data_IF_596017387677
#
_entry.id   IF_596017387677
#
_cell.length_a   1.000
_cell.length_b   1.000
_cell.length_c   1.000
_cell.angle_alpha   90.00
_cell.angle_beta   90.00
_cell.angle_gamma   90.00
#
_symmetry.space_group_name_H-M   'P 1'
#
loop_
_entity.id
_entity.type
_entity.pdbx_description
1 polymer ?
#
# COMPACT_ATOMS: atom_id res chain seq x y z
N UNK A 1 -11.42 7.10 2.57
CA UNK A 1 -10.59 7.55 3.56
C UNK A 1 -11.04 7.32 5.13
N UNK A 2 -10.24 6.70 6.02
CA UNK A 2 -10.59 6.90 7.18
C UNK A 2 -10.53 8.55 7.90
N UNK A 3 -11.66 9.03 8.82
CA UNK A 3 -11.38 10.68 9.38
C UNK A 3 -10.26 11.08 9.55
N UNK A 4 -9.19 10.17 10.14
CA UNK A 4 -8.07 10.83 10.53
C UNK A 4 -6.86 10.89 9.06
N UNK A 5 -7.02 10.53 7.49
CA UNK A 5 -6.58 10.41 6.93
C UNK A 5 -7.14 11.87 5.76
N UNK A 6 -8.65 12.11 6.28
CA UNK A 6 -9.48 13.38 5.45
C UNK A 6 -8.78 14.39 5.93
N UNK A 7 -9.08 14.59 7.33
CA UNK A 7 -8.31 15.70 8.21
C UNK A 7 -7.37 15.89 8.51
N UNK A 8 -6.29 15.03 7.69
CA UNK A 8 -4.71 15.30 7.68
C UNK A 8 -4.63 16.12 6.13
N UNK A 9 -5.42 15.43 5.31
CA UNK A 9 -5.17 16.10 3.59
C UNK A 9 -5.88 17.79 4.00
N UNK A 10 -6.95 17.84 4.58
CA UNK A 10 -7.74 18.67 4.53
C UNK A 10 -6.61 19.96 5.28
N UNK A 11 -6.14 19.89 6.20
CA UNK A 11 -5.53 20.50 7.38
C UNK A 11 -4.16 20.94 6.23
N UNK A 12 -3.61 19.94 5.67
CA UNK A 12 -2.33 20.37 4.99
C UNK A 12 -3.33 21.37 3.70
N UNK A 13 -3.95 20.90 3.50
CA UNK A 13 -4.65 22.04 1.94
C UNK A 13 -5.15 23.42 2.83
N UNK A 14 -5.47 23.72 4.04
CA UNK A 14 -5.78 24.89 4.68
C UNK A 14 -4.56 25.70 5.40
N UNK A 15 -3.10 25.38 5.55
CA UNK A 15 -1.98 25.93 5.57
C UNK A 15 -1.88 25.93 4.02
N UNK A 16 -2.13 25.82 3.14
CA UNK A 16 -0.89 26.20 1.72
C UNK A 16 0.19 25.19 1.80
N UNK A 17 0.10 24.00 2.52
CA UNK A 17 0.94 23.20 2.61
C UNK A 17 0.97 21.83 0.99
N UNK A 18 1.31 22.54 -0.01
CA UNK A 18 0.54 22.13 -1.23
C UNK A 18 2.27 21.57 -1.84
N UNK A 19 1.87 20.54 -3.14
CA UNK A 19 3.67 20.64 -3.86
C UNK A 19 3.90 21.24 -4.68
N UNK A 20 3.15 23.03 -4.73
CA UNK A 20 4.29 23.94 -5.08
C UNK A 20 5.16 24.87 -4.39
N UNK A 21 4.55 24.56 -3.14
CA UNK A 21 4.94 25.20 -1.94
C UNK A 21 5.98 24.77 -1.11
N UNK A 22 7.33 25.02 -0.23
CA UNK A 22 8.06 24.64 0.48
C UNK A 22 7.74 24.04 1.56
N UNK A 23 8.46 22.57 1.77
CA UNK A 23 8.02 21.47 2.72
C UNK A 23 7.89 22.35 4.26
N UNK A 24 6.90 21.73 5.07
CA UNK A 24 6.47 22.47 6.41
C UNK A 24 7.37 21.14 6.96
N UNK A 25 7.06 21.63 8.36
CA UNK A 25 7.70 20.60 9.79
C UNK A 25 6.33 19.51 9.51
N UNK A 26 6.75 18.30 9.25
CA UNK A 26 5.36 17.38 10.15
C UNK A 26 4.87 18.04 11.22
N UNK A 27 5.21 18.24 12.50
CA UNK A 27 5.40 18.45 13.68
C UNK A 27 3.87 19.61 13.63
N UNK A 28 3.77 20.28 12.78
CA UNK A 28 3.28 21.88 12.26
C UNK A 28 1.72 20.82 11.75
N UNK A 29 2.15 20.36 10.44
CA UNK A 29 0.38 19.93 10.38
C UNK A 29 -0.47 19.05 10.80
N UNK A 30 0.95 18.44 12.22
CA UNK A 30 0.01 16.94 13.43
C UNK A 30 -0.48 18.12 14.21
N UNK A 31 0.04 19.11 14.91
CA UNK A 31 -0.69 20.68 15.49
C UNK A 31 -2.02 20.81 14.81
N UNK A 32 -1.81 21.40 13.68
CA UNK A 32 -2.69 21.67 13.38
C UNK A 32 -4.43 21.20 13.02
N UNK A 33 -3.74 19.72 12.70
CA UNK A 33 -4.90 18.55 12.47
C UNK A 33 -5.59 18.60 14.14
N UNK A 34 -4.72 17.75 15.05
CA UNK A 34 -4.93 17.76 15.90
C UNK A 34 -5.51 19.04 17.00
N UNK A 35 -5.14 20.36 16.71
CA UNK A 35 -6.10 21.33 17.26
C UNK A 35 -7.47 21.99 16.46
N UNK A 36 -7.67 21.71 15.76
CA UNK A 36 -8.93 22.06 14.64
C UNK A 36 -9.86 20.81 14.64
N UNK A 37 -9.14 19.80 13.55
CA UNK A 37 -10.04 18.63 13.32
C UNK A 37 -9.91 17.27 14.04
N UNK A 38 -9.05 16.71 14.79
CA UNK A 38 -8.85 15.46 15.35
C UNK A 38 -8.24 15.21 17.04
N UNK A 39 -9.44 15.17 18.26
CA UNK A 39 -8.91 15.23 18.91
C UNK A 39 -8.21 13.80 19.94
N UNK A 40 -7.18 13.34 19.33
CA UNK A 40 -6.33 12.31 19.47
C UNK A 40 -4.93 12.57 19.63
N UNK A 41 -4.62 11.08 20.13
CA UNK A 41 -2.95 11.47 19.99
C UNK A 41 -2.23 11.50 19.04
N UNK A 42 -1.16 12.83 19.41
CA UNK A 42 -0.23 13.11 17.87
C UNK A 42 0.61 11.44 17.65
N UNK A 43 0.47 10.50 18.06
CA UNK A 43 1.14 9.76 17.49
C UNK A 43 0.51 9.02 16.01
N UNK A 44 -0.92 8.97 16.85
CA UNK A 44 -1.70 8.08 15.55
C UNK A 44 -1.64 8.94 14.08
N UNK A 45 -1.84 10.42 14.80
CA UNK A 45 -1.87 11.56 13.31
C UNK A 45 -0.60 11.82 12.56
N UNK A 46 0.18 11.59 13.13
CA UNK A 46 1.83 11.52 12.71
C UNK A 46 2.31 9.92 12.05
N UNK A 47 1.56 8.79 12.58
CA UNK A 47 1.13 7.33 11.80
C UNK A 47 0.87 7.67 10.67
N UNK A 48 -0.67 8.24 10.43
CA UNK A 48 -1.32 8.23 9.32
C UNK A 48 -0.57 9.13 8.54
N UNK A 49 -0.36 10.22 8.95
CA UNK A 49 0.67 11.17 7.41
C UNK A 49 1.81 10.27 7.33
N UNK A 50 2.59 9.50 7.93
CA UNK A 50 4.09 8.93 7.48
C UNK A 50 3.64 7.79 6.54
N UNK A 51 2.48 7.06 6.76
CA UNK A 51 2.11 5.91 5.72
C UNK A 51 1.64 6.70 4.74
N UNK A 52 1.13 7.61 4.34
CA UNK A 52 0.83 8.32 3.11
C UNK A 52 1.70 8.65 2.31
N UNK A 53 2.91 8.92 2.90
CA UNK A 53 3.95 9.25 2.26
C UNK A 53 5.16 8.16 1.92
N UNK A 54 4.52 6.87 2.23
CA UNK A 54 5.30 5.55 2.01
C UNK A 54 5.70 4.76 0.74
N UNK A 55 6.13 4.78 -0.14
CA UNK A 55 6.04 4.71 -1.51
C UNK A 55 5.49 2.86 -1.53
N UNK A 56 5.91 1.91 -0.04
CA UNK A 56 6.24 0.68 -0.27
C UNK A 56 4.54 0.05 0.17
N UNK A 57 4.18 1.22 0.88
CA UNK A 57 2.45 1.10 1.68
C UNK A 57 0.99 1.49 0.64
N UNK A 58 1.61 3.15 0.09
CA UNK A 58 1.07 3.36 -0.86
C UNK A 58 1.32 3.44 -2.68
N UNK A 59 -0.02 3.14 -3.59
CA UNK A 59 0.70 2.77 -4.63
C UNK A 59 0.71 3.88 -5.55
N UNK A 60 -0.20 5.26 -5.07
CA UNK A 60 0.08 6.39 -4.88
C UNK A 60 0.39 7.59 -3.89
N UNK A 61 1.71 7.70 -3.63
CA UNK A 61 1.80 8.60 -2.37
C UNK A 61 0.87 9.73 -2.41
N UNK A 62 -0.03 10.01 -1.85
CA UNK A 62 -0.72 11.52 -1.00
C UNK A 62 -0.02 12.72 -0.38
N UNK A 63 1.02 12.38 0.41
CA UNK A 63 1.94 13.18 1.00
C UNK A 63 3.13 12.94 0.24
N UNK A 64 4.12 13.97 -0.01
CA UNK A 64 5.69 14.07 -0.14
C UNK A 64 6.20 14.45 0.59
N UNK A 65 7.25 12.94 1.54
CA UNK A 65 7.74 13.50 2.40
C UNK A 65 9.13 14.21 2.22
N UNK A 66 9.88 14.58 3.11
CA UNK A 66 11.42 14.39 3.19
C UNK A 66 12.01 14.71 4.20
N UNK A 67 12.94 13.93 4.27
CA UNK A 67 13.32 13.41 6.03
C UNK A 67 13.48 11.89 5.73
N UNK A 68 13.88 10.71 6.95
CA UNK A 68 13.21 9.89 7.20
C UNK A 68 12.40 9.12 7.53
N UNK A 69 11.46 8.93 6.74
CA UNK A 69 9.68 8.51 6.82
C UNK A 69 9.59 6.94 7.04
N UNK A 70 10.82 6.44 7.54
CA UNK A 70 11.30 4.88 7.43
C UNK A 70 11.72 3.98 6.49
N UNK A 71 11.27 2.41 7.11
CA UNK A 71 11.92 1.67 5.73
C UNK A 71 11.24 0.69 4.89
N UNK A 72 11.11 -0.12 4.45
CA UNK A 72 10.66 -1.75 4.22
C UNK A 72 11.53 -2.10 4.92
N UNK A 73 12.06 -1.98 6.08
CA UNK A 73 12.89 -3.10 6.70
C UNK A 73 11.85 -3.19 8.36
N UNK A 74 10.85 -2.12 8.85
CA UNK A 74 10.12 -1.86 9.50
C UNK A 74 10.92 -0.58 10.43
N UNK A 75 12.04 0.09 9.76
CA UNK A 75 12.61 1.14 10.36
C UNK A 75 11.34 2.02 10.74
N UNK A 76 11.31 2.82 12.06
CA UNK A 76 10.37 3.76 12.34
C UNK A 76 11.01 5.23 11.68
N UNK A 77 9.84 6.01 11.36
CA UNK A 77 9.98 7.50 11.16
C UNK A 77 10.79 7.70 11.75
N UNK A 78 11.68 8.99 11.44
CA UNK A 78 12.07 9.47 12.44
C UNK A 78 10.96 10.75 13.35
N UNK A 79 11.24 11.52 14.30
CA UNK A 79 10.28 12.06 14.84
C UNK A 79 9.84 13.33 14.13
N UNK A 80 8.68 13.76 14.76
CA UNK A 80 7.94 14.06 13.56
C UNK A 80 8.44 16.27 13.50
N UNK A 81 9.28 16.44 14.56
CA UNK A 81 10.02 17.69 14.60
C UNK A 81 10.96 17.84 13.61
N UNK A 82 11.68 16.64 12.97
CA UNK A 82 12.98 16.50 12.39
C UNK A 82 11.92 16.21 10.13
N UNK A 83 11.41 15.81 10.24
CA UNK A 83 10.57 15.11 9.41
C UNK A 83 9.62 16.02 8.65
N UNK A 84 9.57 16.55 7.10
CA UNK A 84 9.02 17.22 6.69
C UNK A 84 8.00 17.06 5.69
N UNK A 85 7.18 17.49 5.34
CA UNK A 85 6.13 17.26 4.32
C UNK A 85 5.34 18.37 3.66
N UNK A 86 4.62 17.78 2.22
CA UNK A 86 3.76 18.46 1.44
C UNK A 86 2.59 17.79 1.03
N UNK A 87 1.70 18.11 0.37
CA UNK A 87 0.67 17.40 -0.05
C UNK A 87 1.36 17.18 -1.70
N UNK A 88 1.12 15.72 -2.10
CA UNK A 88 1.84 15.31 -3.23
C UNK A 88 0.63 16.02 -4.53
N UNK A 89 1.17 16.05 -5.81
CA UNK A 89 -0.24 16.50 -6.45
C UNK A 89 -1.12 15.57 -6.48
N UNK A 90 -0.78 14.21 -6.07
CA UNK A 90 -2.05 13.05 -6.63
C UNK A 90 -2.84 13.52 -4.91
N UNK A 91 -2.31 13.94 -3.92
CA UNK A 91 -3.10 14.64 -2.76
C UNK A 91 -3.95 15.85 -3.17
N UNK A 92 -3.88 16.66 -3.92
CA UNK A 92 -4.06 17.98 -4.40
C UNK A 92 -5.40 17.35 -5.04
N UNK A 93 -5.67 16.29 -6.00
CA UNK A 93 -6.05 16.03 -6.54
C UNK A 93 -7.75 15.35 -6.29
N UNK A 94 -7.33 14.75 -4.50
CA UNK A 94 -7.87 14.25 -3.99
C UNK A 94 -9.31 15.59 -3.64
N UNK A 95 -8.58 16.55 -3.36
CA UNK A 95 -9.36 17.97 -2.79
C UNK A 95 -9.76 18.59 -3.68
N UNK A 96 -9.51 18.15 -5.00
CA UNK A 96 -10.04 19.04 -6.26
C UNK A 96 -11.22 19.52 -6.39
N UNK A 97 -12.02 20.68 -7.06
CA UNK A 97 -13.70 21.09 -6.28
C UNK A 97 -14.19 21.05 -5.32
N UNK A 98 -13.45 20.95 -3.87
CA UNK A 98 -14.15 20.74 -3.01
C UNK A 98 -14.24 22.06 -2.52
N UNK A 99 -13.86 23.38 -2.96
CA UNK A 99 -14.70 25.13 -2.74
C UNK A 99 -16.26 25.08 -3.82
N UNK A 100 -16.37 24.23 -4.21
CA UNK A 100 -17.26 23.91 -5.26
C UNK A 100 -18.51 23.46 -4.50
N UNK A 101 -18.43 23.35 -3.55
CA UNK A 101 -19.81 22.98 -3.06
C UNK A 101 -20.29 21.22 -3.46
N UNK A 102 -19.40 20.87 -3.36
CA UNK A 102 -19.19 19.10 -4.35
C UNK A 102 -19.61 18.32 -3.26
N UNK A 103 -19.33 18.50 -1.83
CA UNK A 103 -19.44 17.65 -0.89
C UNK A 103 -19.97 17.86 0.81
N UNK A 104 -20.45 17.67 1.08
CA UNK A 104 -21.27 17.63 2.55
C UNK A 104 -19.74 18.41 3.08
N UNK A 105 -20.90 19.27 4.18
CA UNK A 105 -19.23 19.91 5.05
C UNK A 105 -20.09 19.80 6.24
N UNK A 106 -19.15 19.53 7.62
CA UNK A 106 -19.80 18.87 8.93
C UNK A 106 -19.04 19.78 9.86
N UNK A 107 -19.60 20.18 11.08
CA UNK A 107 -18.95 20.72 11.87
C UNK A 107 -17.91 19.72 12.58
N UNK A 108 -16.88 20.29 13.18
CA UNK A 108 -15.84 19.29 13.56
C UNK A 108 -16.45 19.45 15.04
N UNK A 109 -15.36 19.04 15.72
CA UNK A 109 -15.52 18.33 17.56
C UNK A 109 -15.89 19.22 18.61
N UNK A 110 -15.74 20.75 17.91
CA UNK A 110 -16.01 21.86 19.25
C UNK A 110 -17.41 23.19 18.39
N UNK A 111 -18.08 22.28 17.28
CA UNK A 111 -18.16 23.59 16.19
C UNK A 111 -17.91 24.83 15.83
N UNK A 112 -16.84 24.99 15.94
CA UNK A 112 -16.05 26.14 15.88
C UNK A 112 -15.63 26.57 14.17
N UNK A 113 -15.49 25.35 13.56
CA UNK A 113 -15.15 25.01 12.15
C UNK A 113 -15.80 23.87 11.42
N UNK A 114 -15.92 24.42 10.37
CA UNK A 114 -16.00 22.74 8.99
C UNK A 114 -14.90 21.86 8.84
N UNK A 115 -15.56 21.25 8.48
CA UNK A 115 -14.41 19.87 7.82
C UNK A 115 -15.54 19.15 6.53
N UNK A 116 -14.84 18.51 5.23
CA UNK A 116 -15.70 17.55 4.20
C UNK A 116 -15.87 16.32 5.00
N UNK A 117 -16.88 16.16 5.03
CA UNK A 117 -17.79 14.60 5.30
C UNK A 117 -17.11 13.18 4.60
N UNK A 118 -16.94 13.67 3.27
CA UNK A 118 -16.38 13.04 1.84
C UNK A 118 -15.21 13.86 1.43
N UNK A 119 -14.31 13.04 0.38
CA UNK A 119 -13.38 14.03 -0.39
C UNK A 119 -14.26 13.80 -1.52
N UNK A 120 -14.31 14.68 -2.76
CA UNK A 120 -14.69 14.81 -3.91
C UNK A 120 -13.73 13.66 -4.69
N UNK A 121 -12.39 13.64 -4.30
CA UNK A 121 -12.12 12.57 -4.93
C UNK A 121 -11.91 12.70 -6.72
N UNK A 122 -11.56 13.15 -7.45
CA UNK A 122 -11.24 13.44 -8.88
C UNK A 122 -10.39 12.27 -9.52
N UNK A 123 -10.19 11.06 -8.83
CA UNK A 123 -9.52 10.20 -9.05
C UNK A 123 -9.87 8.36 -8.15
N UNK A 124 -10.17 7.47 -8.85
CA UNK A 124 -10.44 6.49 -8.25
C UNK A 124 -10.16 5.77 -6.57
N UNK A 125 -9.86 6.73 -5.75
CA UNK A 125 -8.82 6.31 -4.84
C UNK A 125 -9.19 4.75 -4.25
N UNK A 126 -10.11 4.45 -3.68
CA UNK A 126 -10.61 3.60 -2.84
C UNK A 126 -9.57 2.34 -3.76
N UNK A 127 -10.24 2.07 -5.20
CA UNK A 127 -9.24 1.27 -6.08
C UNK A 127 -8.20 1.41 -6.13
N UNK A 128 -7.46 2.43 -6.01
CA UNK A 128 -5.76 2.76 -6.56
C UNK A 128 -4.98 2.63 -5.32
N UNK A 129 -5.41 3.30 -4.07
CA UNK A 129 -4.30 2.87 -3.17
C UNK A 129 -5.04 1.83 -2.57
N UNK A 130 -6.40 1.57 -2.23
CA UNK A 130 -7.24 0.49 -1.37
C UNK A 130 -7.17 0.99 -0.18
N UNK A 131 -7.45 0.12 0.96
CA UNK A 131 -7.41 0.54 2.28
C UNK A 131 -7.33 -0.62 3.14
N UNK A 132 -7.39 -0.68 4.40
CA UNK A 132 -7.10 -1.33 5.07
C UNK A 132 -7.82 -1.35 6.82
N UNK A 133 -8.30 -1.77 7.48
CA UNK A 133 -9.30 -1.34 8.79
C UNK A 133 -10.02 -2.64 9.37
N UNK A 134 -9.80 -2.31 10.98
CA UNK A 134 -10.46 -3.02 12.17
C UNK A 134 -11.76 -2.34 12.32
N UNK A 135 -12.75 -2.70 12.63
CA UNK A 135 -13.59 -2.33 13.39
C UNK A 135 -14.70 -3.56 14.15
N UNK A 136 -15.38 -3.09 15.24
CA UNK A 136 -15.82 -3.97 15.88
C UNK A 136 -17.17 -4.82 15.07
N UNK A 137 -16.69 -6.64 14.73
CA UNK A 137 -17.87 -6.79 14.20
C UNK A 137 -17.03 -6.89 12.53
N UNK A 138 -16.33 -6.35 12.10
CA UNK A 138 -16.17 -6.36 10.74
C UNK A 138 -14.60 -5.77 10.57
N UNK A 139 -14.17 -5.84 9.29
CA UNK A 139 -12.85 -5.71 8.59
C UNK A 139 -13.04 -4.98 7.22
N UNK A 140 -12.22 -3.96 7.01
CA UNK A 140 -11.65 -4.21 5.63
C UNK A 140 -10.21 -4.55 5.57
N UNK A 141 -10.55 -4.91 3.74
CA UNK A 141 -8.60 -5.15 3.40
C UNK A 141 -8.63 -5.00 2.10
N UNK A 142 -9.00 -4.15 1.27
CA UNK A 142 -8.79 -3.51 -0.29
C UNK A 142 -7.79 -3.25 -1.09
N UNK A 143 -6.75 -4.50 -2.20
CA UNK A 143 -6.09 -4.06 -2.57
C UNK A 143 -5.63 -2.82 -3.60
N UNK A 144 -4.22 -2.67 -3.68
CA UNK A 144 -3.95 -1.54 -4.76
C UNK A 144 -4.67 -1.93 -5.99
N UNK A 145 -4.38 -0.47 -7.43
CA UNK A 145 -4.64 -1.37 -8.41
C UNK A 145 -3.72 -0.23 -9.16
N UNK A 146 -3.57 -0.37 -10.40
CA UNK A 146 -3.34 0.37 -11.44
C UNK A 146 -4.14 1.72 -12.06
N UNK A 147 -3.85 3.27 -11.65
CA UNK A 147 -4.63 4.19 -12.32
C UNK A 147 -5.15 4.20 -13.17
N UNK A 148 -4.42 3.56 -14.31
CA UNK A 148 -4.93 3.34 -16.10
C UNK A 148 -5.57 2.57 -16.20
N UNK A 149 -5.40 1.46 -15.39
CA UNK A 149 -6.34 0.29 -15.43
C UNK A 149 -7.12 0.86 -14.91
N UNK A 150 -7.54 1.27 -13.81
CA UNK A 150 -8.96 1.59 -13.33
C UNK A 150 -9.75 2.36 -13.76
N UNK A 151 -9.30 3.81 -14.72
CA UNK A 151 -10.02 4.76 -15.67
C UNK A 151 -9.82 4.01 -16.74
N UNK A 152 -9.26 2.87 -17.48
CA UNK A 152 -9.96 2.44 -18.29
C UNK A 152 -11.09 1.54 -18.51
N UNK A 153 -10.69 0.45 -17.11
CA UNK A 153 -12.14 -0.12 -16.67
C UNK A 153 -13.81 1.19 -15.97
N UNK A 154 -13.22 2.44 -15.60
CA UNK A 154 -14.41 2.73 -15.24
C UNK A 154 -14.85 3.80 -16.76
N UNK A 155 -14.40 3.59 -17.65
CA UNK A 155 -14.33 3.93 -19.18
C UNK A 155 -15.40 2.96 -20.21
N UNK A 156 -15.09 1.91 -19.76
CA UNK A 156 -15.54 0.60 -20.53
C UNK A 156 -16.75 0.69 -19.57
N UNK A 157 -17.33 0.96 -18.43
CA UNK A 157 -18.62 0.88 -17.19
C UNK A 157 -19.60 1.82 -18.37
N UNK A 158 -18.50 3.12 -18.63
CA UNK A 158 -19.90 4.29 -18.47
C UNK A 158 -20.22 3.93 -20.51
N UNK A 159 -19.18 3.17 -20.94
CA UNK A 159 -19.60 3.24 -22.11
C UNK A 159 -20.95 2.11 -22.32
N UNK A 160 -20.80 0.93 -21.75
CA UNK A 160 -21.21 -0.17 -21.57
C UNK A 160 -21.93 -0.54 -20.39
N UNK A 161 -22.73 -0.23 -19.46
CA UNK A 161 -23.30 -0.15 -18.09
C UNK A 161 -23.40 -1.77 -17.92
N UNK A 162 -24.00 -2.71 -18.49
CA UNK A 162 -24.26 -3.73 -18.51
C UNK A 162 -23.03 -4.67 -18.42
N UNK A 163 -21.94 -4.33 -18.64
CA UNK A 163 -20.79 -5.17 -18.51
C UNK A 163 -20.56 -5.79 -17.05
N UNK A 164 -19.75 -7.22 -17.13
CA UNK A 164 -20.05 -7.94 -16.03
C UNK A 164 -18.40 -7.79 -15.34
N UNK A 165 -17.97 -8.78 -14.53
CA UNK A 165 -16.46 -8.60 -13.95
C UNK A 165 -15.92 -8.97 -15.40
N UNK A 166 -16.37 -9.94 -15.62
CA UNK A 166 -15.32 -11.04 -16.69
C UNK A 166 -15.23 -9.88 -17.67
N UNK A 167 -15.50 -8.80 -18.22
CA UNK A 167 -15.81 -7.40 -19.20
C UNK A 167 -14.62 -6.36 -18.76
N UNK A 168 -14.78 -6.06 -16.82
CA UNK A 168 -14.20 -5.60 -16.69
C UNK A 168 -12.80 -5.60 -16.27
N UNK A 169 -12.69 -7.07 -16.24
CA UNK A 169 -11.03 -7.60 -15.85
C UNK A 169 -10.14 -7.63 -17.18
N UNK A 170 -10.69 -7.44 -18.10
CA UNK A 170 -10.10 -6.97 -19.58
C UNK A 170 -9.51 -6.09 -19.41
N UNK A 171 -9.74 -4.79 -18.54
CA UNK A 171 -8.98 -3.54 -18.16
C UNK A 171 -8.62 -4.14 -16.82
N UNK A 172 -9.47 -3.94 -15.96
CA UNK A 172 -8.65 -4.35 -14.32
C UNK A 172 -8.56 -5.71 -14.35
N UNK A 173 -6.81 -6.27 -14.77
CA UNK A 173 -7.11 -7.66 -15.09
C UNK A 173 -6.61 -8.24 -13.24
N UNK A 174 -5.37 -7.20 -12.48
CA UNK A 174 -5.57 -7.60 -11.11
C UNK A 174 -5.25 -6.58 -10.13
N UNK A 175 -4.91 -6.88 -9.05
CA UNK A 175 -4.58 -5.42 -7.75
C UNK A 175 -2.83 -5.20 -8.36
N UNK A 176 -2.06 -4.17 -8.29
CA UNK A 176 -1.32 -3.74 -8.65
C UNK A 176 -0.73 -3.22 -7.28
N UNK A 177 0.43 -3.93 -6.74
CA UNK A 177 1.11 -4.01 -5.12
C UNK A 177 2.17 -2.89 -5.58
N UNK A 178 2.02 -1.53 -4.46
CA UNK A 178 3.37 -0.69 -4.38
C UNK A 178 4.79 -1.25 -4.66
N UNK A 179 4.66 -2.31 -4.12
CA UNK A 179 6.06 -2.83 -3.89
C UNK A 179 6.39 -4.07 -5.03
N UNK A 180 5.58 -4.36 -6.09
CA UNK A 180 5.47 -4.94 -7.03
C UNK A 180 5.13 -6.53 -6.85
N UNK A 181 6.01 -7.43 -6.86
CA UNK A 181 5.95 -9.15 -7.24
C UNK A 181 5.67 -9.65 -8.14
N UNK A 182 5.09 -11.30 -7.60
CA UNK A 182 3.96 -11.12 -8.58
C UNK A 182 2.82 -11.81 -8.32
N UNK A 183 1.93 -11.77 -8.63
CA UNK A 183 0.32 -12.37 -8.64
C UNK A 183 0.45 -13.85 -8.88
N UNK A 184 0.50 -15.40 -7.86
CA UNK A 184 0.41 -16.58 -8.73
C UNK A 184 -1.00 -16.91 -8.48
N UNK A 185 -1.66 -16.65 -9.92
CA UNK A 185 -3.09 -17.54 -10.74
C UNK A 185 -4.04 -16.65 -10.32
N UNK A 186 -4.77 -16.41 -10.86
CA UNK A 186 -6.29 -15.39 -11.10
C UNK A 186 -7.35 -16.14 -10.83
N UNK A 187 -7.19 -17.31 -9.81
CA UNK A 187 -8.93 -17.64 -9.19
C UNK A 187 -9.15 -16.53 -7.86
N UNK A 188 -8.26 -16.63 -7.16
CA UNK A 188 -8.74 -15.38 -5.87
C UNK A 188 -8.67 -14.07 -5.96
N UNK A 189 -8.21 -13.77 -7.43
CA UNK A 189 -8.46 -12.22 -8.12
C UNK A 189 -9.84 -12.21 -8.71
N UNK A 190 -10.50 -13.04 -9.16
CA UNK A 190 -11.93 -13.50 -9.80
C UNK A 190 -12.42 -13.62 -9.07
N UNK A 191 -12.63 -14.24 -7.74
CA UNK A 191 -13.49 -14.44 -6.62
C UNK A 191 -13.59 -13.10 -6.06
N UNK A 192 -12.58 -12.39 -5.72
CA UNK A 192 -12.63 -10.68 -4.78
C UNK A 192 -13.04 -10.02 -5.31
N UNK A 193 -12.94 -10.06 -7.15
CA UNK A 193 -14.11 -9.58 -7.97
C UNK A 193 -15.20 -9.47 -8.04
N UNK A 194 -15.90 -10.51 -8.09
CA UNK A 194 -16.95 -11.40 -7.99
C UNK A 194 -17.85 -11.04 -7.13
N UNK A 195 -17.11 -11.19 -5.66
CA UNK A 195 -17.32 -11.42 -4.30
C UNK A 195 -17.45 -10.16 -3.40
N UNK A 196 -16.41 -9.33 -3.73
CA UNK A 196 -15.73 -8.94 -2.83
C UNK A 196 -14.82 -9.16 -1.73
N UNK A 197 -14.79 -10.63 -2.22
CA UNK A 197 -13.44 -11.68 -1.28
C UNK A 197 -13.06 -12.88 -1.86
N UNK A 198 -11.65 -12.85 -1.03
CA UNK A 198 -11.03 -14.05 -2.26
C UNK A 198 -9.71 -13.94 -1.04
N UNK A 199 -8.46 -14.75 -1.60
CA UNK A 199 -7.49 -15.24 -1.50
C UNK A 199 -6.49 -15.09 -2.55
N UNK A 200 -5.83 -13.95 -2.39
CA UNK A 200 -4.90 -13.77 -3.56
C UNK A 200 -3.25 -13.95 -3.04
N UNK A 201 -2.91 -14.82 -4.21
CA UNK A 201 -1.11 -15.81 -3.37
C UNK A 201 -0.60 -14.53 -4.39
N UNK A 202 0.58 -13.89 -3.53
CA UNK A 202 1.44 -13.07 -4.10
C UNK A 202 2.66 -14.24 -4.06
N UNK A 203 3.95 -13.92 -4.93
CA UNK A 203 5.49 -14.03 -4.80
C UNK A 203 6.42 -12.96 -5.25
N UNK A 204 7.59 -13.39 -4.39
CA UNK A 204 8.69 -12.63 -4.82
C UNK A 204 8.96 -12.57 -6.16
N UNK A 205 9.41 -11.50 -6.45
CA UNK A 205 10.22 -11.64 -8.07
C UNK A 205 12.14 -12.04 -7.90
N UNK A 206 12.29 -12.68 -8.11
CA UNK A 206 13.78 -13.39 -8.26
C UNK A 206 14.31 -14.53 -9.17
N UNK A 207 15.24 -14.11 -9.61
CA UNK A 207 15.64 -14.82 -10.38
C UNK A 207 17.26 -15.58 -10.62
N UNK A 208 17.51 -16.94 -10.90
CA UNK A 208 18.79 -17.81 -10.31
C UNK A 208 19.99 -17.00 -11.39
N UNK A 209 21.24 -16.21 -10.77
CA UNK A 209 22.15 -16.44 -11.69
C UNK A 209 23.46 -16.92 -11.07
N UNK A 210 23.12 -17.48 -11.95
CA UNK A 210 24.33 -18.91 -12.39
C UNK A 210 25.78 -18.47 -12.30
N UNK A 211 26.67 -18.74 -11.68
CA UNK A 211 28.58 -18.36 -11.45
C UNK A 211 29.11 -19.30 -11.64
N UNK A 212 30.74 -19.06 -11.93
CA UNK A 212 31.73 -20.12 -11.87
C UNK A 212 31.94 -21.24 -10.65
N UNK A 213 31.64 -20.67 -9.63
CA UNK A 213 31.93 -21.64 -8.39
C UNK A 213 30.30 -21.65 -8.14
N UNK A 214 29.45 -20.73 -8.01
CA UNK A 214 28.31 -21.14 -7.23
C UNK A 214 27.17 -20.34 -7.69
N UNK A 215 25.56 -21.25 -7.78
CA UNK A 215 24.68 -20.64 -8.28
C UNK A 215 24.06 -19.14 -7.51
N UNK A 216 23.36 -18.42 -7.45
CA UNK A 216 22.93 -17.36 -6.67
C UNK A 216 21.33 -16.82 -6.68
N UNK A 217 20.05 -17.18 -5.80
CA UNK A 217 18.72 -16.53 -6.16
C UNK A 217 19.25 -15.39 -5.74
N UNK A 218 18.32 -14.46 -6.93
CA UNK A 218 18.28 -12.97 -6.18
C UNK A 218 16.81 -12.69 -6.58
N UNK A 219 16.55 -11.75 -5.02
CA UNK A 219 15.24 -11.62 -4.89
C UNK A 219 14.77 -10.22 -5.24
N UNK A 220 14.39 -8.84 -6.06
CA UNK A 220 13.84 -7.77 -6.33
C UNK A 220 13.14 -7.53 -6.13
N UNK A 221 12.17 -8.08 -5.77
CA UNK A 221 10.46 -7.99 -5.39
C UNK A 221 10.25 -8.60 -4.33
N UNK A 222 9.57 -8.04 -2.82
CA UNK A 222 8.88 -9.15 -2.38
C UNK A 222 6.99 -8.80 -2.32
N UNK A 223 6.43 -9.57 -1.45
CA UNK A 223 5.05 -9.92 -1.91
C UNK A 223 4.70 -8.39 -0.58
N UNK A 224 3.29 -7.66 -1.03
CA UNK A 224 3.01 -6.32 -0.19
C UNK A 224 3.11 -7.21 1.11
N UNK A 225 3.35 -6.44 1.97
CA UNK A 225 3.49 -6.24 3.79
C UNK A 225 4.32 -7.08 4.06
N UNK A 226 4.82 -7.73 3.62
CA UNK A 226 6.20 -8.29 3.87
C UNK A 226 7.20 -7.23 4.53
N UNK A 227 8.22 -7.43 5.75
CA UNK A 227 9.17 -7.32 6.21
C UNK A 227 10.41 -7.74 5.63
N UNK A 228 11.02 -6.77 4.97
CA UNK A 228 12.47 -7.50 4.06
C UNK A 228 13.56 -7.98 5.32
N UNK A 229 13.52 -6.97 6.58
CA UNK A 229 14.57 -7.67 7.27
C UNK A 229 13.90 -9.28 7.76
N UNK A 230 12.66 -9.22 8.19
CA UNK A 230 12.36 -10.37 8.35
C UNK A 230 12.30 -11.39 7.88
N UNK A 231 12.16 -11.39 6.15
CA UNK A 231 12.16 -12.01 5.52
C UNK A 231 13.48 -12.73 5.20
N UNK A 232 14.40 -12.14 5.45
CA UNK A 232 16.36 -12.23 5.48
C UNK A 232 16.69 -13.20 6.82
N UNK A 233 16.02 -12.75 7.61
CA UNK A 233 16.04 -12.94 9.50
C UNK A 233 15.93 -14.38 8.97
N UNK A 234 14.31 -14.73 8.80
CA UNK A 234 13.77 -15.95 8.61
C UNK A 234 14.40 -16.87 7.51
N UNK A 235 15.27 -17.07 6.33
CA UNK A 235 15.86 -17.47 5.39
C UNK A 235 16.65 -17.68 6.28
N UNK A 236 17.66 -17.56 6.73
CA UNK A 236 19.47 -17.41 7.69
C UNK A 236 18.89 -18.24 9.02
N UNK A 237 17.71 -18.12 9.73
CA UNK A 237 16.88 -19.17 10.74
C UNK A 237 17.04 -20.65 10.28
N UNK A 238 16.32 -20.61 8.73
CA UNK A 238 15.98 -22.17 8.35
C UNK A 238 17.25 -22.71 8.39
N UNK A 239 18.36 -22.06 7.14
CA UNK A 239 19.42 -22.40 7.46
C UNK A 239 20.21 -22.98 8.64
N UNK A 240 19.96 -22.60 9.55
CA UNK A 240 20.69 -22.51 10.95
C UNK A 240 20.04 -24.00 11.86
N UNK A 241 18.96 -23.83 11.33
CA UNK A 241 17.76 -24.70 11.93
C UNK A 241 17.82 -26.05 11.47
N UNK A 242 18.97 -25.93 9.83
CA UNK A 242 18.81 -27.03 9.26
C UNK A 242 17.32 -28.08 8.35
N UNK A 243 16.76 -27.01 8.77
CA UNK A 243 15.25 -27.56 7.40
C UNK A 243 15.40 -27.08 5.85
N UNK A 244 16.24 -26.21 5.88
CA UNK A 244 17.07 -25.87 4.02
C UNK A 244 18.24 -26.31 3.98
N UNK A 245 18.47 -27.13 3.40
CA UNK A 245 20.03 -27.34 2.88
C UNK A 245 20.36 -26.80 2.03
N UNK A 246 22.06 -26.58 1.68
CA UNK A 246 22.06 -26.50 0.36
C UNK A 246 22.33 -24.69 -0.12
N UNK A 247 22.17 -23.60 1.28
CA UNK A 247 22.51 -22.31 0.98
C UNK A 247 23.71 -22.15 2.06
N UNK A 248 24.86 -22.04 1.65
CA UNK A 248 26.03 -20.99 1.87
C UNK A 248 25.82 -19.81 2.94
N UNK A 249 25.03 -18.68 2.57
CA UNK A 249 25.11 -17.68 2.66
C UNK A 249 23.91 -16.67 2.22
N UNK A 250 23.11 -15.90 3.22
CA UNK A 250 22.14 -14.83 2.74
C UNK A 250 22.82 -13.47 3.36
N UNK A 251 22.38 -12.34 1.91
CA UNK A 251 22.94 -11.66 2.36
C UNK A 251 21.75 -10.09 1.90
N UNK A 252 21.73 -9.20 2.40
CA UNK A 252 20.74 -8.14 1.94
C UNK A 252 21.81 -6.86 1.48
N UNK A 253 21.98 -7.15 -0.17
CA UNK A 253 22.79 -5.74 -0.71
C UNK A 253 21.72 -5.16 -1.15
N UNK A 254 20.45 -4.63 -0.90
CA UNK A 254 19.80 -3.80 -1.45
C UNK A 254 20.34 -2.16 -1.09
N UNK A 255 20.18 -1.16 -2.32
CA UNK A 255 20.83 0.19 -1.80
C UNK A 255 20.11 0.87 -3.00
N UNK A 256 20.53 2.32 -3.29
CA UNK A 256 20.51 3.22 -4.36
C UNK A 256 19.84 2.27 -5.44
N UNK A 257 19.78 1.06 -5.95
CA UNK A 257 19.67 0.77 -7.56
C UNK A 257 18.34 -0.07 -6.94
N UNK A 258 17.53 -0.43 -5.60
CA UNK A 258 17.05 -1.00 -5.46
C UNK A 258 17.02 -2.05 -4.61
N UNK A 259 16.12 -2.86 -4.34
CA UNK A 259 16.62 -4.13 -3.29
C UNK A 259 17.00 -5.07 -4.01
N UNK A 260 17.63 -6.01 -3.81
CA UNK A 260 18.96 -6.82 -3.77
C UNK A 260 18.89 -8.15 -2.95
N UNK A 261 17.93 -8.96 -2.33
CA UNK A 261 18.72 -10.16 -1.24
C UNK A 261 18.90 -11.12 -2.27
N UNK A 262 20.02 -11.42 -1.87
CA UNK A 262 21.20 -12.41 -2.58
C UNK A 262 21.23 -13.76 -1.66
N UNK A 263 20.92 -15.22 -2.15
CA UNK A 263 20.72 -16.29 -1.53
C UNK A 263 21.81 -16.80 -2.29
N UNK A 264 23.09 -17.34 -1.75
CA UNK A 264 24.01 -18.00 -2.27
C UNK A 264 23.65 -19.67 -2.19
N UNK A 265 23.76 -20.04 -3.29
CA UNK A 265 23.54 -21.66 -3.32
C UNK A 265 24.84 -22.48 -3.65
N UNK A 266 25.09 -23.33 -2.46
CA UNK A 266 26.42 -24.54 -2.19
C UNK A 266 26.43 -24.83 -3.64
N UNK A 267 27.48 -25.30 -4.00
CA UNK A 267 28.09 -25.39 -5.29
C UNK A 267 27.55 -27.09 -5.85
N UNK A 268 27.07 -27.85 -4.73
CA UNK A 268 26.48 -29.53 -5.33
C UNK A 268 24.69 -29.11 -4.56
N UNK A 269 24.55 -28.15 -4.56
CA UNK A 269 22.57 -28.28 -4.73
C UNK A 269 22.27 -27.11 -5.83
N UNK A 270 20.95 -27.63 -5.76
CA UNK A 270 19.88 -27.66 -7.05
C UNK A 270 18.99 -25.69 -6.82
N UNK A 271 19.40 -25.15 -7.40
CA UNK A 271 18.58 -23.50 -7.07
C UNK A 271 17.43 -24.06 -7.24
N UNK A 272 17.18 -24.66 -7.99
CA UNK A 272 15.60 -24.43 -8.38
C UNK A 272 14.88 -25.59 -7.55
N UNK A 273 15.27 -26.16 -7.33
CA UNK A 273 14.75 -26.84 -5.82
C UNK A 273 14.61 -25.88 -4.56
N UNK A 274 15.97 -25.41 -3.99
CA UNK A 274 15.86 -24.40 -2.89
C UNK A 274 15.12 -23.20 -3.21
N UNK A 275 14.72 -22.58 -4.13
CA UNK A 275 13.86 -21.84 -4.65
C UNK A 275 12.50 -22.03 -4.31
N UNK A 276 12.06 -23.34 -4.62
CA UNK A 276 10.54 -23.86 -3.89
C UNK A 276 10.67 -23.85 -2.97
N UNK A 277 11.07 -24.26 -1.90
CA UNK A 277 11.44 -24.37 -0.69
C UNK A 277 11.48 -23.20 -0.20
N UNK A 278 11.87 -22.11 -0.18
CA UNK A 278 11.97 -20.96 -0.32
C UNK A 278 10.75 -20.35 -0.23
N UNK A 279 9.90 -20.45 -1.29
CA UNK A 279 8.13 -20.07 -1.45
C UNK A 279 7.47 -20.72 -0.71
N UNK A 280 7.78 -22.15 -0.53
CA UNK A 280 6.92 -22.98 0.49
C UNK A 280 7.06 -22.32 1.94
N UNK A 281 8.60 -22.63 2.48
CA UNK A 281 8.52 -21.95 3.59
C UNK A 281 8.50 -20.94 3.91
N UNK A 282 8.50 -19.90 3.37
CA UNK A 282 8.88 -18.16 3.92
C UNK A 282 7.97 -17.16 3.21
N UNK A 283 8.18 -15.97 3.69
CA UNK A 283 7.28 -15.00 3.16
C UNK A 283 7.76 -14.59 1.62
N UNK A 284 8.22 -15.39 1.38
CA UNK A 284 8.20 -15.15 -0.47
C UNK A 284 7.28 -15.36 -1.01
N UNK A 285 6.33 -16.69 -0.65
CA UNK A 285 4.95 -16.36 -0.97
C UNK A 285 4.06 -15.82 0.13
N UNK A 286 3.70 -15.32 -0.19
CA UNK A 286 2.30 -14.73 1.01
C UNK A 286 1.12 -14.52 0.01
N UNK A 287 0.09 -14.62 1.29
CA UNK A 287 -1.14 -14.04 0.38
C UNK A 287 -1.96 -13.00 1.34
N UNK A 288 -2.77 -12.32 0.10
CA UNK A 288 -4.11 -10.92 0.46
C UNK A 288 -5.06 -11.52 0.80
N UNK A 289 -5.70 -11.38 1.87
CA UNK A 289 -7.14 -11.98 2.36
C UNK A 289 -7.93 -10.28 1.94
N UNK A 290 -8.34 -10.84 0.75
CA UNK A 290 -9.80 -9.60 0.23
C UNK A 290 -10.50 -9.36 1.06
N UNK A 291 -11.22 -8.26 1.43
CA UNK A 291 -12.35 -8.19 2.10
C UNK A 291 -12.90 -6.56 1.75
N UNK A 292 -13.50 -6.37 0.72
CA UNK A 292 -13.65 -5.10 0.30
C UNK A 292 -15.42 -4.75 0.70
N UNK A 293 -14.82 -3.92 1.78
CA UNK A 293 -16.05 -3.57 2.60
C UNK A 293 -16.09 -1.95 2.29
N UNK A 294 -16.59 -1.48 2.22
CA UNK A 294 -16.26 0.16 1.98
C UNK A 294 -18.10 0.46 2.71
N UNK A 295 -18.26 2.26 3.15
CA UNK A 295 -18.97 2.67 3.42
C UNK A 295 -20.01 3.17 2.48
N UNK A 296 -21.02 2.72 1.96
CA UNK A 296 -22.08 3.14 0.87
C UNK A 296 -23.32 3.96 1.80
N UNK A 297 -23.74 5.50 1.67
CA UNK A 297 -24.32 6.10 1.75
C UNK A 297 -24.39 5.87 3.53
N UNK A 298 -23.22 5.93 4.18
CA UNK A 298 -22.93 5.85 5.68
C UNK A 298 -22.91 4.96 6.02
N UNK A 299 -23.57 3.19 5.68
CA UNK A 299 -23.29 2.27 5.52
C UNK A 299 -22.15 1.21 5.10
N UNK A 300 -21.54 0.49 6.27
CA UNK A 300 -20.90 -0.93 5.58
C UNK A 300 -21.61 -1.91 4.45
N UNK A 301 -21.43 -2.34 3.37
CA UNK A 301 -21.38 -2.81 2.18
C UNK A 301 -20.01 -4.04 2.12
N UNK A 302 -20.42 -4.94 1.46
CA UNK A 302 -18.97 -6.23 0.94
C UNK A 302 -19.72 -5.60 -0.44
N UNK A 303 -18.37 -5.23 -1.17
CA UNK A 303 -18.99 -4.85 -2.89
C UNK A 303 -18.19 -5.50 -3.69
N UNK A 304 -18.44 -5.75 -4.65
CA UNK A 304 -18.00 -6.44 -5.94
C UNK A 304 -16.86 -5.13 -6.53
N UNK A 305 -16.32 -5.52 -8.01
CA UNK A 305 -15.48 -4.39 -8.46
C UNK A 305 -16.51 -3.56 -9.13
N UNK A 306 -17.41 -4.19 -9.85
CA UNK A 306 -18.58 -3.67 -10.63
C UNK A 306 -18.91 -2.62 -9.25
N UNK A 307 -19.60 -2.36 -8.45
CA UNK A 307 -20.42 -2.05 -7.67
C UNK A 307 -19.44 -0.94 -6.61
#
# INVERSE_FOLDING_TARGET
FKPVHRRILYGMLGIGNTSSNPYKKCARVVGEVLGKYHPHGDSSVYGALVRMGQNWNMRYMLVDGQGNFGSVDGDSAAAMRYTECRLSKMGEHIMDDLEKDTVDMTPNFDDTLLEPSVMPTKIPNLLVNGGNGIAVGMATNIPTHNLGEVIDGCCAYIDNPDIDVDGLMEYIKAPDFPTGAYIYGLTGVKQAYETGRGRIMMRAKSEIESGDSHDKIVITEIPYGVNKADLVAGIADLVKEGKITGISNVNDESGRQGMRIVVDVKRDANANVILNKLYKMTAMQSSFSVNCIALVKGRPRLLTLKE
#
